data_IF_242723686959
#
_entry.id   IF_242723686959
#
_cell.length_a   1.000
_cell.length_b   1.000
_cell.length_c   1.000
_cell.angle_alpha   90.00
_cell.angle_beta   90.00
_cell.angle_gamma   90.00
#
_symmetry.space_group_name_H-M   'P 1'
#
loop_
_entity.id
_entity.type
_entity.pdbx_description
1 polymer ?
#
# COMPACT_ATOMS: atom_id res chain seq x y z
N UNK A 1 55.25 27.58 21.70
CA UNK A 1 54.71 27.42 19.93
C UNK A 1 53.68 26.37 19.51
N UNK A 2 54.38 25.01 20.14
CA UNK A 2 54.30 23.90 19.42
C UNK A 2 53.12 23.15 19.50
N UNK A 3 52.38 23.41 20.90
CA UNK A 3 51.80 22.96 21.12
C UNK A 3 50.15 22.61 20.67
N UNK A 4 49.57 24.08 20.30
CA UNK A 4 48.28 24.34 19.19
C UNK A 4 48.35 23.55 17.75
N UNK A 5 48.99 23.15 17.58
CA UNK A 5 49.12 22.09 16.45
C UNK A 5 49.04 21.03 16.20
N UNK A 6 49.31 20.07 17.41
CA UNK A 6 49.00 19.22 17.75
C UNK A 6 47.45 18.35 17.86
N UNK A 7 47.08 19.38 18.45
CA UNK A 7 45.87 19.35 19.13
C UNK A 7 44.69 19.52 18.31
N UNK A 8 44.89 20.53 17.01
CA UNK A 8 43.91 20.80 15.82
C UNK A 8 44.25 19.47 15.05
N UNK A 9 45.24 18.78 14.94
CA UNK A 9 45.39 17.75 14.31
C UNK A 9 44.43 16.34 14.76
N UNK A 10 44.75 16.65 16.22
CA UNK A 10 43.95 15.54 16.69
C UNK A 10 42.53 15.26 16.96
N UNK A 11 41.84 16.74 17.49
CA UNK A 11 40.61 17.04 16.70
C UNK A 11 39.77 17.13 15.24
N UNK A 12 40.71 17.40 13.95
CA UNK A 12 40.72 16.52 12.49
C UNK A 12 40.69 15.08 12.62
N UNK A 13 40.99 15.06 13.37
CA UNK A 13 41.24 12.92 13.27
C UNK A 13 40.01 12.42 14.50
N UNK A 14 39.37 13.54 15.17
CA UNK A 14 38.08 13.37 15.63
C UNK A 14 36.44 13.33 14.86
N UNK A 15 36.68 13.84 14.24
CA UNK A 15 35.60 13.78 13.20
C UNK A 15 35.54 12.19 12.81
N UNK A 16 34.29 11.54 12.92
CA UNK A 16 34.04 10.32 13.04
C UNK A 16 34.10 9.60 11.58
N UNK A 17 35.11 9.17 10.65
CA UNK A 17 35.36 8.32 9.98
C UNK A 17 33.49 8.03 9.12
N UNK A 18 33.41 8.68 8.46
CA UNK A 18 31.85 8.35 7.69
C UNK A 18 31.58 6.80 7.85
N UNK A 19 30.99 5.99 8.07
CA UNK A 19 30.44 4.86 7.64
C UNK A 19 29.59 4.50 6.74
N UNK A 20 29.33 3.85 5.69
CA UNK A 20 28.13 3.69 4.91
C UNK A 20 27.43 2.75 5.57
N UNK A 21 28.01 1.65 6.00
CA UNK A 21 27.50 0.53 7.09
C UNK A 21 26.40 1.14 8.22
N UNK A 22 27.36 1.77 8.45
CA UNK A 22 26.83 2.83 9.96
C UNK A 22 26.01 3.51 9.58
N UNK A 23 25.72 4.27 8.64
CA UNK A 23 24.80 4.87 7.92
C UNK A 23 23.43 4.39 7.56
N UNK A 24 23.28 3.01 6.68
CA UNK A 24 22.62 2.17 6.53
C UNK A 24 21.74 0.94 7.68
N UNK A 25 22.36 1.00 8.86
CA UNK A 25 22.46 0.03 9.85
C UNK A 25 21.10 0.70 10.21
N UNK A 26 20.02 0.16 10.65
CA UNK A 26 18.89 0.67 11.49
C UNK A 26 17.73 1.35 10.33
N UNK A 27 18.16 1.64 9.65
CA UNK A 27 16.99 1.99 8.46
C UNK A 27 15.96 1.19 8.23
N UNK A 28 14.62 1.30 8.42
CA UNK A 28 13.64 0.71 8.07
C UNK A 28 12.90 1.10 7.03
N UNK A 29 12.03 0.45 6.10
CA UNK A 29 11.78 0.63 5.16
C UNK A 29 10.10 1.42 5.40
N UNK A 30 9.66 2.10 5.39
CA UNK A 30 8.34 2.72 5.66
C UNK A 30 7.15 1.84 6.06
N UNK A 31 5.82 2.09 7.14
CA UNK A 31 5.31 0.74 7.19
C UNK A 31 3.79 1.44 7.30
N UNK A 32 2.82 1.01 6.94
CA UNK A 32 1.20 1.28 6.89
C UNK A 32 0.56 0.29 6.84
N UNK A 33 -0.85 0.58 7.43
CA UNK A 33 -1.84 -0.16 7.18
C UNK A 33 -2.90 0.27 6.91
N UNK A 34 -4.02 -0.52 5.96
CA UNK A 34 -4.64 0.16 5.24
C UNK A 34 -5.81 -1.24 5.31
N UNK A 35 -7.45 -0.37 5.30
CA UNK A 35 -8.02 -1.52 5.71
C UNK A 35 -8.96 -1.64 3.82
N UNK A 36 -9.57 -2.81 3.29
CA UNK A 36 -9.79 -3.09 2.67
C UNK A 36 -11.03 -3.91 2.63
N UNK A 37 -12.26 -4.06 1.87
CA UNK A 37 -13.41 -4.85 1.94
C UNK A 37 -13.35 -5.49 0.80
N UNK A 38 -14.04 -6.83 1.07
CA UNK A 38 -13.26 -8.12 0.10
C UNK A 38 -14.94 -8.43 -0.30
N UNK A 39 -16.46 -7.92 0.55
CA UNK A 39 -17.31 -8.25 -0.09
C UNK A 39 -18.06 -7.36 -0.92
N UNK A 40 -17.61 -7.58 -2.33
CA UNK A 40 -18.30 -6.65 -3.16
C UNK A 40 -19.29 -7.21 -3.74
N UNK A 41 -20.02 -8.13 -3.84
CA UNK A 41 -21.63 -8.61 -3.86
C UNK A 41 -22.71 -7.96 -2.78
N UNK A 42 -22.49 -7.21 -1.58
CA UNK A 42 -23.28 -6.59 -0.64
C UNK A 42 -22.68 -5.37 -0.73
N UNK A 43 -21.62 -5.01 -1.13
CA UNK A 43 -21.27 -3.52 -1.89
C UNK A 43 -22.33 -3.15 -3.26
N UNK A 44 -22.39 -3.70 -4.02
CA UNK A 44 -22.83 -3.84 -5.22
C UNK A 44 -24.52 -3.46 -4.83
N UNK A 45 -24.74 -4.30 -4.00
CA UNK A 45 -26.48 -4.37 -3.50
C UNK A 45 -27.10 -3.47 -2.60
N UNK A 46 -25.82 -3.05 -1.83
CA UNK A 46 -26.15 -1.58 -0.74
C UNK A 46 -26.02 -0.94 -1.82
N UNK A 47 -25.61 -0.86 -2.95
CA UNK A 47 -25.68 0.46 -4.04
C UNK A 47 -26.91 1.10 -4.25
N UNK A 48 -27.48 -0.53 -5.06
CA UNK A 48 -28.80 -0.69 -5.84
C UNK A 48 -29.59 -0.44 -4.76
N UNK A 49 -29.79 -0.95 -3.59
CA UNK A 49 -30.89 -0.35 -2.39
C UNK A 49 -30.91 0.97 -2.34
N UNK A 50 -29.74 1.92 -2.30
CA UNK A 50 -29.30 3.34 -2.07
C UNK A 50 -30.06 4.04 -2.93
N UNK A 51 -30.21 3.62 -4.10
CA UNK A 51 -29.98 4.08 -5.28
C UNK A 51 -31.81 4.14 -5.20
N UNK A 52 -32.48 3.14 -5.30
CA UNK A 52 -33.94 2.37 -5.15
C UNK A 52 -34.86 3.64 -4.26
N UNK A 53 -33.58 3.67 -2.77
CA UNK A 53 -34.26 3.91 -1.51
C UNK A 53 -34.45 5.75 -2.18
N UNK A 54 -33.54 5.99 -2.94
CA UNK A 54 -33.78 7.62 -3.26
C UNK A 54 -34.61 8.48 -3.96
N UNK A 55 -35.46 7.18 -4.97
CA UNK A 55 -36.21 7.51 -5.58
C UNK A 55 -38.05 7.49 -4.91
N UNK A 56 -37.94 6.70 -3.58
CA UNK A 56 -39.07 6.27 -3.06
C UNK A 56 -39.31 7.94 -1.79
N UNK A 57 -40.48 7.57 -1.50
CA UNK A 57 -41.28 8.80 -0.48
C UNK A 57 -40.49 8.61 0.45
N UNK A 58 -39.77 9.86 1.19
CA UNK A 58 -39.61 9.70 2.82
C UNK A 58 -40.89 9.54 3.55
N UNK A 59 -40.24 8.24 4.39
CA UNK A 59 -41.37 7.90 5.96
C UNK A 59 -42.47 6.94 5.25
N UNK A 60 -42.34 6.47 3.69
CA UNK A 60 -43.24 5.40 3.21
C UNK A 60 -42.51 3.96 3.77
N UNK A 61 -43.04 2.95 3.74
CA UNK A 61 -43.21 1.87 3.90
C UNK A 61 -42.12 1.20 3.40
N UNK A 62 -41.79 1.11 2.11
CA UNK A 62 -40.88 0.96 1.06
C UNK A 62 -39.81 1.57 1.39
N UNK A 63 -39.75 2.65 1.64
CA UNK A 63 -38.42 3.68 1.94
C UNK A 63 -37.72 2.98 3.87
N UNK A 64 -38.97 2.91 4.31
CA UNK A 64 -38.21 2.26 5.80
C UNK A 64 -37.74 0.72 6.09
N UNK A 65 -38.16 0.40 4.87
CA UNK A 65 -37.59 -1.25 4.51
C UNK A 65 -36.09 -1.36 3.63
N UNK A 66 -35.91 -0.32 2.85
CA UNK A 66 -35.05 -0.26 2.06
C UNK A 66 -33.76 0.38 2.94
N UNK A 67 -34.15 0.92 4.12
CA UNK A 67 -33.02 1.56 5.19
C UNK A 67 -32.58 0.32 6.14
N UNK A 68 -33.73 -0.43 6.59
CA UNK A 68 -33.48 -1.75 6.83
C UNK A 68 -32.43 -2.91 6.41
N UNK A 69 -32.59 -3.21 5.23
CA UNK A 69 -31.53 -3.49 4.25
C UNK A 69 -30.59 -3.01 3.70
N UNK A 70 -30.08 -1.61 3.96
CA UNK A 70 -28.89 -0.76 3.43
C UNK A 70 -28.59 -0.97 5.19
N UNK A 71 -28.88 -1.24 6.20
CA UNK A 71 -28.44 -1.00 7.49
C UNK A 71 -27.69 -2.54 7.50
N UNK A 72 -28.48 -3.71 6.83
CA UNK A 72 -28.03 -5.40 7.38
C UNK A 72 -26.88 -5.28 5.96
N UNK A 73 -27.05 -5.40 5.10
CA UNK A 73 -25.88 -5.25 3.89
C UNK A 73 -24.40 -4.44 4.45
N UNK A 74 -24.39 -3.06 5.03
CA UNK A 74 -23.79 -2.26 5.78
C UNK A 74 -22.87 -3.31 6.76
N UNK A 75 -23.47 -3.68 7.57
CA UNK A 75 -23.01 -4.55 8.48
C UNK A 75 -22.22 -5.60 7.80
N UNK A 76 -22.56 -6.66 6.65
CA UNK A 76 -21.96 -7.26 5.95
C UNK A 76 -20.55 -6.81 5.25
N UNK A 77 -20.79 -5.54 4.62
CA UNK A 77 -19.48 -5.23 4.49
C UNK A 77 -18.90 -5.14 5.07
N UNK A 78 -19.20 -4.13 6.27
CA UNK A 78 -18.05 -4.28 7.48
C UNK A 78 -17.10 -5.43 8.03
N UNK A 79 -18.41 -6.32 8.47
CA UNK A 79 -17.78 -7.88 8.52
C UNK A 79 -16.69 -8.50 7.81
N UNK A 80 -16.57 -8.12 6.52
CA UNK A 80 -15.59 -8.39 5.70
C UNK A 80 -14.35 -7.83 5.73
N UNK A 81 -14.23 -6.66 6.35
CA UNK A 81 -12.91 -5.89 6.33
C UNK A 81 -11.78 -6.97 6.54
N UNK A 82 -10.78 -6.39 6.05
CA UNK A 82 -9.31 -7.21 6.21
C UNK A 82 -8.42 -5.57 6.55
N UNK A 83 -7.54 -5.73 7.48
CA UNK A 83 -6.33 -4.76 7.60
C UNK A 83 -5.25 -5.08 7.32
N UNK A 84 -4.72 -4.63 5.98
CA UNK A 84 -2.95 -5.06 5.27
C UNK A 84 -2.53 -4.14 5.93
N UNK A 85 -1.35 -4.77 6.73
CA UNK A 85 -0.23 -4.24 7.10
C UNK A 85 1.22 -4.45 6.14
N UNK A 86 1.44 -3.60 5.73
CA UNK A 86 2.06 -3.38 4.43
C UNK A 86 3.58 -2.51 5.02
N UNK A 87 4.34 -2.96 4.18
CA UNK A 87 5.85 -2.46 4.59
C UNK A 87 6.79 -2.79 2.88
N UNK A 88 7.41 -1.14 2.95
CA UNK A 88 7.87 -0.78 1.29
C UNK A 88 9.00 -1.91 1.43
N UNK A 89 9.31 -1.83 -0.39
CA UNK A 89 10.42 -2.93 -0.42
C UNK A 89 11.31 -2.24 -1.22
N UNK A 90 12.48 -2.52 -1.15
CA UNK A 90 13.51 -2.41 -1.76
C UNK A 90 13.52 -2.16 -3.57
N UNK A 91 14.53 -1.10 -3.91
CA UNK A 91 15.15 -1.52 -5.58
C UNK A 91 15.22 -2.24 -6.14
N UNK A 92 16.21 -3.19 -5.21
CA UNK A 92 16.19 -4.73 -6.14
C UNK A 92 15.42 -5.72 -5.90
N UNK A 93 14.26 -5.73 -4.93
CA UNK A 93 13.01 -6.17 -5.00
C UNK A 93 11.92 -6.08 -6.38
N UNK A 94 12.19 -4.69 -6.46
CA UNK A 94 10.97 -4.55 -7.86
C UNK A 94 11.78 -4.80 -9.15
N UNK A 95 13.32 -4.21 -9.14
CA UNK A 95 13.96 -5.38 -10.68
C UNK A 95 13.61 -6.73 -10.68
N UNK A 96 13.63 -7.61 -9.91
CA UNK A 96 13.55 -8.51 -9.77
C UNK A 96 12.45 -9.05 -9.83
N UNK A 97 10.77 -8.38 -9.57
CA UNK A 97 9.72 -8.74 -9.82
C UNK A 97 9.37 -8.08 -11.60
N UNK A 98 10.23 -6.55 -11.89
CA UNK A 98 9.73 -6.43 -13.39
C UNK A 98 10.72 -7.14 -13.96
N UNK A 99 11.91 -8.02 -14.11
CA UNK A 99 12.40 -8.93 -14.13
C UNK A 99 11.69 -10.22 -14.71
N UNK A 100 11.49 -10.85 -13.83
CA UNK A 100 10.27 -11.93 -13.48
C UNK A 100 8.94 -11.37 -14.40
N UNK A 101 8.20 -10.90 -14.62
CA UNK A 101 6.70 -9.96 -15.11
C UNK A 101 7.56 -9.88 -16.42
N UNK A 102 8.88 -9.25 -16.69
CA UNK A 102 9.20 -9.40 -18.48
C UNK A 102 9.14 -10.82 -19.21
N UNK A 103 9.27 -11.78 -17.94
CA UNK A 103 9.97 -12.78 -18.31
C UNK A 103 8.70 -13.77 -18.67
N UNK A 104 7.65 -13.54 -18.04
CA UNK A 104 6.53 -14.36 -17.53
C UNK A 104 5.57 -13.85 -19.09
N UNK A 105 5.31 -12.61 -19.18
CA UNK A 105 4.72 -11.92 -19.79
C UNK A 105 5.45 -10.68 -20.32
N UNK A 106 6.11 -10.90 -21.67
CA UNK A 106 6.86 -9.93 -22.82
C UNK A 106 6.01 -8.62 -23.03
N UNK A 107 6.61 -7.74 -23.11
CA UNK A 107 5.44 -6.61 -23.69
C UNK A 107 5.67 -6.80 -25.30
N UNK A 108 4.87 -7.09 -26.15
CA UNK A 108 4.46 -6.68 -27.39
C UNK A 108 3.92 -5.80 -28.23
N UNK A 109 4.80 -5.03 -28.85
CA UNK A 109 4.63 -4.13 -29.36
C UNK A 109 3.15 -3.74 -30.50
N UNK A 110 2.32 -2.80 -29.88
CA UNK A 110 1.08 -2.90 -30.02
C UNK A 110 -0.02 -4.25 -29.51
N UNK A 111 0.67 -4.75 -28.80
CA UNK A 111 -0.40 -5.58 -27.87
C UNK A 111 -1.24 -4.89 -26.40
N UNK A 112 -2.43 -4.94 -26.78
CA UNK A 112 -2.85 -4.12 -25.53
C UNK A 112 -3.27 -5.16 -24.11
N UNK A 113 -2.31 -6.59 -24.34
CA UNK A 113 -2.49 -7.26 -23.36
C UNK A 113 -2.28 -7.04 -21.77
N UNK A 114 -3.09 -6.75 -20.76
CA UNK A 114 -3.15 -6.25 -19.45
C UNK A 114 -2.17 -7.68 -18.52
N UNK A 115 -1.50 -8.23 -18.89
CA UNK A 115 -1.39 -9.53 -18.19
C UNK A 115 0.18 -9.35 -17.23
N UNK A 116 1.25 -8.33 -18.26
CA UNK A 116 2.38 -8.19 -17.15
C UNK A 116 1.88 -7.10 -16.27
N UNK A 117 1.29 -5.95 -16.33
CA UNK A 117 0.75 -5.08 -15.51
C UNK A 117 0.31 -5.93 -14.38
N UNK A 118 -0.89 -6.67 -14.54
CA UNK A 118 -1.76 -7.47 -13.98
C UNK A 118 -1.09 -7.97 -12.81
N UNK A 119 0.33 -8.68 -13.46
CA UNK A 119 1.54 -9.68 -12.45
C UNK A 119 2.33 -9.11 -11.77
N UNK A 120 2.90 -7.84 -12.44
CA UNK A 120 4.14 -6.76 -11.63
C UNK A 120 2.94 -5.85 -10.50
N UNK A 121 1.84 -5.30 -10.75
CA UNK A 121 1.03 -4.80 -9.34
C UNK A 121 0.82 -6.01 -8.47
N UNK A 122 0.26 -6.89 -8.68
CA UNK A 122 0.29 -8.23 -7.69
C UNK A 122 1.51 -8.45 -7.03
N UNK A 123 2.62 -8.87 -7.64
CA UNK A 123 3.81 -9.09 -7.04
C UNK A 123 4.36 -7.93 -6.04
N UNK A 124 4.36 -6.82 -6.29
CA UNK A 124 4.72 -5.62 -5.75
C UNK A 124 3.75 -5.35 -4.62
N UNK A 125 2.77 -5.83 -4.67
CA UNK A 125 1.54 -5.58 -3.49
C UNK A 125 1.46 -6.74 -2.62
N UNK A 126 2.09 -8.29 -3.04
CA UNK A 126 2.41 -9.40 -2.26
C UNK A 126 3.50 -9.30 -1.48
N UNK A 127 4.49 -8.81 -2.43
CA UNK A 127 5.87 -7.96 -1.36
C UNK A 127 6.49 -6.89 -0.89
N UNK A 128 5.25 -6.46 -0.42
CA UNK A 128 4.80 -5.08 1.04
C UNK A 128 4.15 -6.21 1.99
N UNK A 129 2.85 -7.24 1.60
CA UNK A 129 2.48 -7.55 3.03
C UNK A 129 3.04 -7.97 3.75
N UNK A 130 3.11 -7.48 4.80
CA UNK A 130 3.77 -8.40 6.01
C UNK A 130 2.88 -9.01 7.20
N UNK A 131 1.17 -9.10 6.71
CA UNK A 131 0.61 -9.76 7.88
C UNK A 131 -1.19 -9.22 7.43
N UNK A 132 -2.05 -9.95 7.39
CA UNK A 132 -3.41 -9.08 7.23
C UNK A 132 -4.07 -9.76 8.54
N UNK A 133 -4.62 -8.86 8.74
CA UNK A 133 -5.67 -8.81 10.59
C UNK A 133 -7.36 -8.79 9.52
N UNK A 134 -8.39 -9.41 10.25
CA UNK A 134 -9.55 -9.56 10.10
C UNK A 134 -9.88 -8.59 10.93
N UNK A 135 -11.60 -8.41 10.56
CA UNK A 135 -12.42 -7.62 12.19
C UNK A 135 -12.28 -7.58 13.44
N UNK A 136 -12.01 -9.03 13.53
CA UNK A 136 -11.54 -9.77 15.41
C UNK A 136 -10.50 -9.57 15.81
N UNK A 137 -9.65 -9.31 14.48
CA UNK A 137 -7.87 -8.97 15.21
C UNK A 137 -7.46 -10.30 14.72
N UNK A 138 -7.78 -11.64 14.44
CA UNK A 138 -7.10 -12.70 13.84
C UNK A 138 -6.06 -12.41 13.26
N UNK A 139 -4.60 -12.10 13.38
CA UNK A 139 -3.68 -12.89 11.77
C UNK A 139 -3.24 -13.38 11.18
N UNK A 140 -2.98 -13.38 9.96
CA UNK A 140 -2.30 -14.17 9.10
C UNK A 140 -0.98 -13.35 9.01
N UNK A 141 -0.16 -14.28 9.38
CA UNK A 141 0.84 -14.03 9.00
C UNK A 141 1.75 -14.79 7.61
N UNK A 142 1.07 -15.32 7.57
CA UNK A 142 1.51 -16.66 6.11
C UNK A 142 2.36 -15.22 4.85
N UNK A 143 3.38 -16.05 4.30
CA UNK A 143 3.80 -15.27 3.03
C UNK A 143 3.02 -14.93 1.95
N UNK A 144 1.97 -14.27 1.97
CA UNK A 144 1.44 -13.75 0.58
C UNK A 144 2.28 -14.25 -1.21
N UNK A 145 1.71 -15.08 -1.78
CA UNK A 145 1.98 -15.14 -2.57
C UNK A 145 1.05 -14.65 -4.33
N UNK A 146 1.92 -14.23 -5.63
CA UNK A 146 1.57 -13.09 -5.76
C UNK A 146 -0.15 -13.67 -6.61
N UNK A 147 0.01 -15.21 -6.71
CA UNK A 147 -1.68 -15.60 -7.12
C UNK A 147 -2.45 -15.69 -5.80
N UNK A 148 -2.19 -15.25 -4.71
CA UNK A 148 -2.99 -15.00 -3.65
C UNK A 148 -3.37 -13.39 -4.01
N UNK A 149 -2.58 -12.69 -4.45
CA UNK A 149 -2.96 -11.51 -4.14
C UNK A 149 -4.01 -10.91 -5.41
N UNK A 150 -3.65 -11.66 -6.63
CA UNK A 150 -4.30 -11.98 -7.68
C UNK A 150 -5.65 -12.49 -7.90
N UNK A 151 -5.88 -13.65 -7.13
CA UNK A 151 -7.30 -14.11 -6.45
C UNK A 151 -7.99 -13.07 -5.66
N UNK A 152 -7.63 -12.38 -4.80
CA UNK A 152 -8.03 -11.07 -3.85
C UNK A 152 -8.32 -10.52 -4.97
N UNK A 153 -7.52 -9.92 -5.74
CA UNK A 153 -8.10 -8.99 -6.58
C UNK A 153 -9.39 -8.75 -7.53
N UNK A 154 -9.45 -10.31 -8.34
CA UNK A 154 -10.69 -10.34 -8.68
C UNK A 154 -12.01 -10.54 -8.16
N UNK A 155 -12.09 -11.01 -6.77
CA UNK A 155 -13.13 -10.94 -6.00
C UNK A 155 -13.57 -9.70 -4.79
N UNK A 156 -12.35 -8.64 -4.96
CA UNK A 156 -12.49 -6.94 -4.17
C UNK A 156 -13.35 -6.20 -5.37
N UNK A 157 -13.52 -5.32 -4.70
CA UNK A 157 -14.57 -4.03 -5.22
C UNK A 157 -13.21 -3.17 -5.72
N UNK A 158 -12.88 -2.80 -6.78
CA UNK A 158 -12.08 -2.07 -7.62
C UNK A 158 -11.93 -0.87 -6.32
N UNK A 159 -12.65 -0.19 -5.85
CA UNK A 159 -12.15 0.87 -4.57
C UNK A 159 -11.08 0.55 -3.70
N UNK A 160 -11.00 -1.04 -3.27
CA UNK A 160 -10.76 -1.33 -2.26
C UNK A 160 -8.81 -2.01 -3.16
N UNK A 161 -9.44 -2.36 -4.09
CA UNK A 161 -8.27 -2.31 -4.96
C UNK A 161 -7.12 -1.38 -5.19
N UNK A 162 -7.34 -0.33 -5.56
CA UNK A 162 -7.26 0.95 -5.77
C UNK A 162 -6.49 1.31 -4.40
N UNK A 163 -7.24 1.48 -3.44
CA UNK A 163 -5.88 1.80 -2.16
C UNK A 163 -5.38 0.97 -1.91
N UNK A 164 -5.13 -0.14 -1.81
CA UNK A 164 -3.90 -1.19 -1.94
C UNK A 164 -2.89 -0.64 -2.72
N UNK A 165 -3.39 -0.23 -4.00
CA UNK A 165 -2.08 0.19 -5.05
C UNK A 165 -1.47 1.53 -4.56
N UNK A 166 -2.22 2.45 -4.34
CA UNK A 166 -2.29 3.96 -3.87
C UNK A 166 -0.76 3.64 -2.52
N UNK A 167 -1.66 2.79 -1.05
CA UNK A 167 -0.76 2.48 -0.92
C UNK A 167 0.63 1.80 -0.43
N UNK A 168 0.56 1.01 -1.64
CA UNK A 168 2.01 0.25 -2.13
C UNK A 168 3.07 1.52 -2.97
N UNK A 169 2.16 1.87 -3.74
CA UNK A 169 2.67 2.88 -4.24
C UNK A 169 3.66 3.99 -3.51
N UNK A 170 2.65 4.59 -2.01
CA UNK A 170 3.31 5.35 -1.51
C UNK A 170 4.72 4.59 -0.42
N UNK A 171 4.53 3.61 -0.57
CA UNK A 171 5.63 2.56 0.79
C UNK A 171 6.69 2.63 -0.22
N UNK A 172 6.80 2.16 -1.46
CA UNK A 172 7.66 1.43 -2.47
C UNK A 172 8.42 2.55 -3.60
N UNK A 173 7.43 3.62 -3.56
CA UNK A 173 8.07 4.61 -4.88
C UNK A 173 8.14 5.92 -4.04
N UNK A 174 8.48 6.14 -2.60
CA UNK A 174 8.15 7.08 -1.97
C UNK A 174 9.97 7.88 -2.67
N UNK A 175 10.01 8.21 -4.04
CA UNK A 175 11.04 8.79 -4.11
C UNK A 175 10.38 10.21 -4.24
N UNK A 176 9.25 10.21 -4.08
CA UNK A 176 8.67 11.98 -4.32
C UNK A 176 8.45 12.06 -2.68
N UNK A 177 9.13 11.79 -1.86
CA UNK A 177 9.11 12.14 -0.45
C UNK A 177 10.52 12.53 -0.16
N UNK A 178 11.39 12.24 -0.68
CA UNK A 178 13.14 13.06 -0.82
C UNK A 178 12.70 14.54 -1.49
N UNK A 179 12.11 14.23 -2.90
CA UNK A 179 12.00 15.46 -3.73
C UNK A 179 11.70 16.74 -2.36
N UNK A 180 10.39 16.56 -1.65
CA UNK A 180 9.47 17.29 -1.24
C UNK A 180 10.42 18.32 0.28
N UNK A 181 11.33 17.36 0.57
CA UNK A 181 12.63 17.49 1.87
C UNK A 181 13.86 18.22 0.88
N UNK A 182 13.84 17.69 0.05
CA UNK A 182 14.97 18.65 -0.63
C UNK A 182 14.60 19.87 -0.97
N UNK A 183 13.78 20.09 -1.28
CA UNK A 183 13.52 21.21 -2.31
C UNK A 183 13.13 22.19 -0.66
N UNK A 184 14.39 23.44 -1.29
CA UNK A 184 15.12 24.12 -0.50
C UNK A 184 14.10 25.02 0.24
N UNK A 185 12.84 24.84 -0.33
CA UNK A 185 11.83 25.75 0.07
C UNK A 185 11.17 25.36 1.83
N UNK A 186 11.52 24.28 1.97
CA UNK A 186 10.89 23.82 2.88
C UNK A 186 11.90 23.52 4.38
N UNK A 187 13.44 24.00 3.96
CA UNK A 187 13.94 24.21 5.35
C UNK A 187 13.43 25.68 6.14
N UNK A 188 13.11 25.90 7.46
CA UNK A 188 12.94 27.24 7.98
C UNK A 188 14.37 27.99 8.13
N UNK A 189 13.73 29.17 7.12
CA UNK A 189 15.36 29.99 6.85
C UNK A 189 16.02 30.44 8.18
N UNK A 190 16.96 30.11 8.55
CA UNK A 190 17.68 30.01 9.77
C UNK A 190 17.82 32.00 9.77
#
# INVERSE_FOLDING_TARGET
MSDNIIDLATEAQKKGKFSLADAIKGRAFPESSVDVYVDAASAFEFKTVQESAAELKPDSPEHEAALVQMEELSDKIKSSRLTFHMRGVGQGAVEEITQKAEELYPQIEGSDDPSWIKYYLSALIASNITRVTDQEGNEDDSTFTVEDVMDLRDIMPIDSWEVLIDTMQKLTLASSYFDAVTDAGFLPKS
#
